data_IF_183863627992
#
_entry.id   IF_183863627992
#
_cell.length_a   1.000
_cell.length_b   1.000
_cell.length_c   1.000
_cell.angle_alpha   90.00
_cell.angle_beta   90.00
_cell.angle_gamma   90.00
#
_symmetry.space_group_name_H-M   'P 1'
#
loop_
_entity.id
_entity.type
_entity.pdbx_description
1 polymer ?
#
# COMPACT_ATOMS: atom_id res chain seq x y z
N UNK A 1 -26.88 20.60 -2.24
CA UNK A 1 -25.80 20.35 -3.57
C UNK A 1 -25.94 18.45 -4.03
N UNK A 2 -25.47 18.38 -4.35
CA UNK A 2 -25.55 16.78 -4.32
C UNK A 2 -23.38 16.64 -4.21
N UNK A 3 -23.11 15.74 -3.61
CA UNK A 3 -22.16 15.21 -3.58
C UNK A 3 -21.42 14.37 -3.54
N UNK A 4 -21.91 13.86 -4.82
CA UNK A 4 -22.12 12.28 -5.67
C UNK A 4 -21.69 12.74 -7.13
N UNK A 5 -21.20 12.57 -7.81
CA UNK A 5 -20.86 12.29 -9.41
C UNK A 5 -21.05 10.87 -9.91
N UNK A 6 -21.55 10.93 -11.10
CA UNK A 6 -21.82 9.65 -11.66
C UNK A 6 -20.64 9.20 -12.82
N UNK A 7 -20.23 7.86 -12.34
CA UNK A 7 -18.43 7.67 -13.87
C UNK A 7 -19.12 6.67 -14.17
N UNK A 8 -18.98 6.63 -15.48
CA UNK A 8 -19.06 5.22 -16.00
C UNK A 8 -17.70 4.95 -16.81
N UNK A 9 -17.33 3.20 -16.49
CA UNK A 9 -15.99 3.18 -16.40
C UNK A 9 -15.85 1.31 -16.82
N UNK A 10 -14.77 1.13 -17.77
CA UNK A 10 -14.95 -0.06 -18.48
C UNK A 10 -13.82 -0.98 -17.81
N UNK A 11 -14.25 -2.17 -17.30
CA UNK A 11 -13.40 -2.70 -16.49
C UNK A 11 -13.06 -4.46 -17.07
N UNK A 12 -12.17 -4.79 -17.03
CA UNK A 12 -11.62 -6.19 -17.36
C UNK A 12 -12.98 -7.21 -17.03
N UNK A 13 -13.22 -8.14 -17.92
CA UNK A 13 -14.79 -9.29 -17.57
C UNK A 13 -14.26 -9.50 -15.90
N UNK A 14 -12.93 -10.22 -15.96
CA UNK A 14 -12.98 -10.65 -14.56
C UNK A 14 -13.33 -10.00 -13.03
N UNK A 15 -13.21 -8.55 -13.20
CA UNK A 15 -13.30 -7.60 -12.29
C UNK A 15 -14.69 -7.31 -12.29
N UNK A 16 -15.12 -7.15 -13.18
CA UNK A 16 -16.59 -6.98 -13.18
C UNK A 16 -17.55 -8.27 -12.50
N UNK A 17 -17.01 -9.35 -13.46
CA UNK A 17 -17.31 -10.44 -12.20
C UNK A 17 -17.39 -10.67 -10.80
N UNK A 18 -16.01 -9.68 -10.55
CA UNK A 18 -15.70 -9.89 -9.10
C UNK A 18 -16.68 -8.78 -8.46
N UNK A 19 -16.49 -7.58 -8.94
CA UNK A 19 -17.65 -6.46 -8.24
C UNK A 19 -19.20 -7.41 -8.24
N UNK A 20 -19.59 -7.76 -9.21
CA UNK A 20 -20.50 -8.50 -9.18
C UNK A 20 -20.38 -8.91 -7.95
N UNK A 21 -19.62 -10.03 -7.76
CA UNK A 21 -20.10 -11.45 -6.55
C UNK A 21 -19.70 -10.84 -5.33
N UNK A 22 -18.99 -9.63 -5.44
CA UNK A 22 -19.29 -9.00 -3.87
C UNK A 22 -20.89 -8.47 -3.89
N UNK A 23 -21.47 -8.23 -4.95
CA UNK A 23 -22.82 -7.36 -4.55
C UNK A 23 -23.81 -8.76 -4.09
N UNK A 24 -23.84 -9.65 -5.21
CA UNK A 24 -24.39 -10.95 -4.86
C UNK A 24 -24.74 -11.30 -3.88
N UNK A 25 -23.25 -11.78 -2.83
CA UNK A 25 -23.11 -12.14 -1.65
C UNK A 25 -23.31 -11.60 -0.56
N UNK A 26 -23.96 -10.25 -0.94
CA UNK A 26 -24.69 -9.43 -0.23
C UNK A 26 -23.32 -8.84 0.61
N UNK A 27 -22.02 -9.26 0.21
CA UNK A 27 -20.60 -8.12 1.20
C UNK A 27 -21.06 -6.56 1.08
N UNK A 28 -21.35 -5.94 -0.21
CA UNK A 28 -21.78 -5.06 -0.49
C UNK A 28 -22.88 -4.80 -1.01
N UNK A 29 -23.77 -3.51 -0.46
CA UNK A 29 -25.13 -2.81 -1.51
C UNK A 29 -24.99 -2.81 -3.19
N UNK A 30 -24.43 -2.41 -3.00
CA UNK A 30 -24.15 -1.63 -4.59
C UNK A 30 -22.62 -1.86 -5.41
N UNK A 31 -22.45 -1.88 -6.40
CA UNK A 31 -21.31 -1.58 -6.98
C UNK A 31 -20.33 -0.30 -6.98
N UNK A 32 -21.33 0.65 -6.79
CA UNK A 32 -20.72 1.83 -6.58
C UNK A 32 -20.00 1.87 -5.27
N UNK A 33 -20.46 1.05 -4.23
CA UNK A 33 -20.29 0.77 -2.88
C UNK A 33 -18.44 0.36 -3.02
N UNK A 34 -18.67 -0.88 -3.85
CA UNK A 34 -17.20 -2.10 -3.66
C UNK A 34 -16.17 -1.06 -4.48
N UNK A 35 -16.34 0.45 -5.71
CA UNK A 35 -15.79 1.09 -6.20
C UNK A 35 -15.34 1.57 -5.12
N UNK A 36 -16.10 2.53 -4.54
CA UNK A 36 -15.46 3.40 -3.39
C UNK A 36 -14.90 2.85 -1.97
N UNK A 37 -14.84 1.91 -1.90
CA UNK A 37 -14.24 1.15 -0.54
C UNK A 37 -12.41 0.89 -0.77
N UNK A 38 -12.58 0.25 -2.33
CA UNK A 38 -11.34 0.00 -3.50
C UNK A 38 -10.16 0.97 -3.03
N UNK A 39 -11.40 2.51 -3.50
CA UNK A 39 -10.69 3.92 -3.91
C UNK A 39 -10.12 4.26 -2.62
N UNK A 40 -10.97 4.03 -1.25
CA UNK A 40 -10.74 4.58 0.09
C UNK A 40 -9.11 3.54 0.43
N UNK A 41 -9.38 2.56 0.06
CA UNK A 41 -7.94 1.58 0.31
C UNK A 41 -6.87 1.93 -0.37
N UNK A 42 -7.28 2.07 -1.72
CA UNK A 42 -5.82 3.13 -2.63
C UNK A 42 -5.42 3.82 -2.02
N UNK A 43 -6.14 4.88 -1.14
CA UNK A 43 -5.64 6.84 -0.77
C UNK A 43 -5.44 6.09 0.31
N UNK A 44 -5.50 5.43 1.50
CA UNK A 44 -5.02 5.26 2.41
C UNK A 44 -3.11 4.51 2.30
N UNK A 45 -3.51 3.73 1.33
CA UNK A 45 -2.02 3.38 0.72
C UNK A 45 -1.24 4.24 0.30
N UNK A 46 -1.46 4.97 -0.58
CA UNK A 46 -0.62 6.20 -0.93
C UNK A 46 -0.71 7.61 0.26
N UNK A 47 -1.33 7.56 1.20
CA UNK A 47 -0.85 7.93 2.32
C UNK A 47 0.04 7.81 2.80
N UNK A 48 -0.24 6.91 3.43
CA UNK A 48 0.85 5.46 4.19
C UNK A 48 2.05 5.96 3.81
N UNK A 49 2.65 5.61 2.37
CA UNK A 49 3.26 5.66 1.41
C UNK A 49 4.42 7.34 1.78
N UNK A 50 3.54 7.66 1.11
CA UNK A 50 3.83 9.41 1.32
C UNK A 50 4.49 9.89 2.56
N UNK A 51 3.54 9.38 3.63
CA UNK A 51 4.22 9.72 5.36
C UNK A 51 5.10 9.26 5.01
N UNK A 52 5.70 7.78 4.81
CA UNK A 52 6.73 7.48 5.30
C UNK A 52 8.08 7.65 4.53
N UNK A 53 7.47 8.47 3.28
CA UNK A 53 8.75 8.89 2.65
C UNK A 53 9.26 10.17 3.08
N UNK A 54 8.18 10.85 3.72
CA UNK A 54 8.66 12.31 4.50
C UNK A 54 9.14 12.42 5.36
N UNK A 55 8.95 11.25 6.08
CA UNK A 55 9.32 10.74 7.45
C UNK A 55 10.99 10.38 7.49
N UNK A 56 10.67 8.77 7.32
CA UNK A 56 11.73 7.87 7.64
C UNK A 56 12.73 7.58 6.16
N UNK A 57 11.96 8.07 5.14
CA UNK A 57 12.79 8.15 4.15
C UNK A 57 13.76 8.84 3.81
N UNK A 58 13.35 10.06 4.14
CA UNK A 58 14.16 11.30 4.39
C UNK A 58 15.61 11.71 5.35
N UNK A 59 14.28 11.06 6.51
CA UNK A 59 15.68 11.13 7.59
C UNK A 59 16.75 9.98 7.33
N UNK A 60 16.54 8.34 6.69
CA UNK A 60 17.30 7.75 6.22
C UNK A 60 18.20 8.36 5.25
N UNK A 61 17.75 9.22 4.50
CA UNK A 61 18.95 9.85 3.10
C UNK A 61 19.64 10.36 4.06
N UNK A 62 19.52 11.53 4.90
CA UNK A 62 20.07 12.60 5.21
C UNK A 62 21.18 11.78 6.47
N UNK A 63 21.13 10.90 6.99
CA UNK A 63 21.88 10.23 7.91
C UNK A 63 23.07 9.38 7.25
N UNK A 64 22.49 9.05 5.92
CA UNK A 64 23.75 8.57 4.77
C UNK A 64 24.26 9.57 4.35
N UNK A 65 23.78 10.90 3.84
CA UNK A 65 24.48 12.02 3.89
C UNK A 65 25.43 12.72 4.40
N UNK A 66 25.04 12.47 5.58
CA UNK A 66 26.01 12.88 7.12
C UNK A 66 26.94 12.30 7.13
N UNK A 67 26.81 10.60 6.76
CA UNK A 67 27.47 9.98 7.28
C UNK A 67 27.60 8.65 6.41
N UNK A 68 28.73 8.57 5.46
CA UNK A 68 28.71 7.60 4.05
C UNK A 68 28.85 6.33 4.72
N UNK A 69 29.81 6.39 5.58
CA UNK A 69 30.86 4.62 6.25
C UNK A 69 29.40 3.94 7.10
N UNK A 70 28.28 4.68 6.78
CA UNK A 70 26.93 3.63 6.83
C UNK A 70 26.43 3.23 5.80
N UNK A 71 26.72 3.49 5.13
CA UNK A 71 26.70 2.57 3.21
C UNK A 71 27.06 0.54 4.11
N UNK A 72 26.40 0.27 3.84
CA UNK A 72 26.30 -1.61 3.74
C UNK A 72 26.44 -2.15 2.44
N UNK A 73 27.52 -3.14 2.42
CA UNK A 73 27.62 -3.57 1.00
C UNK A 73 26.70 -4.65 0.92
N UNK A 74 26.58 -5.35 -0.26
CA UNK A 74 25.33 -5.95 -0.44
C UNK A 74 25.43 -7.28 0.18
N UNK A 75 26.71 -8.23 0.12
CA UNK A 75 27.12 -9.09 1.37
C UNK A 75 26.65 -8.79 3.05
N UNK A 76 26.97 -7.93 3.03
CA UNK A 76 26.69 -7.04 4.35
C UNK A 76 25.11 -7.02 4.89
N UNK A 77 24.62 -6.50 3.75
CA UNK A 77 22.84 -6.45 3.77
C UNK A 77 22.26 -7.99 3.67
N UNK A 78 22.46 -8.43 2.82
CA UNK A 78 21.97 -9.98 2.89
C UNK A 78 22.05 -10.63 4.31
N UNK A 79 23.41 -10.47 4.95
CA UNK A 79 24.13 -11.43 6.50
C UNK A 79 23.04 -10.22 6.96
N UNK A 80 22.68 -9.14 7.48
CA UNK A 80 21.64 -8.46 8.07
C UNK A 80 20.63 -8.72 8.08
N UNK A 81 19.63 -8.82 6.67
CA UNK A 81 18.53 -9.70 6.40
C UNK A 81 18.30 -10.87 6.96
N UNK A 82 19.18 -11.54 6.69
CA UNK A 82 19.35 -13.09 6.96
C UNK A 82 19.58 -13.55 8.46
N UNK A 83 20.18 -12.61 9.40
CA UNK A 83 20.17 -12.58 10.77
C UNK A 83 18.60 -11.93 11.50
N UNK A 84 17.66 -11.08 10.64
CA UNK A 84 16.59 -10.44 11.15
C UNK A 84 15.56 -11.41 10.66
N UNK A 85 15.70 -12.49 10.01
CA UNK A 85 14.80 -13.67 9.41
C UNK A 85 14.90 -14.93 11.05
N UNK A 86 15.88 -14.72 11.05
CA UNK A 86 16.59 -15.85 12.43
C UNK A 86 15.93 -15.61 13.47
N UNK A 87 15.63 -14.23 13.93
CA UNK A 87 15.13 -14.04 15.29
C UNK A 87 13.74 -13.95 14.90
N UNK A 88 12.88 -15.04 15.95
CA UNK A 88 11.25 -15.17 15.57
C UNK A 88 11.42 -13.46 16.12
N UNK A 89 10.15 -13.49 15.34
CA UNK A 89 9.27 -12.11 16.20
C UNK A 89 8.79 -12.21 17.72
N UNK A 90 9.60 -11.32 18.60
CA UNK A 90 9.13 -11.82 19.63
C UNK A 90 8.04 -10.67 19.72
N UNK A 91 6.67 -11.77 20.09
CA UNK A 91 5.16 -11.57 20.62
C UNK A 91 5.12 -10.42 21.57
#
# INVERSE_FOLDING_TARGET
>A
MRSTQQFSVTLPNEMAQMVKTKVSSGEYASESEVIRDGLRALQARDKALESWLRTEGVAAYDKLKADPSRALGVDQVREHLAAKRRRPASA
#
